data_IF_228256351121
#
_entry.id   IF_228256351121
#
_cell.length_a   1.000
_cell.length_b   1.000
_cell.length_c   1.000
_cell.angle_alpha   90.00
_cell.angle_beta   90.00
_cell.angle_gamma   90.00
#
_symmetry.space_group_name_H-M   'P 1'
#
loop_
_entity.id
_entity.type
_entity.pdbx_description
1 polymer ?
#
# COMPACT_ATOMS: atom_id res chain seq x y z
N UNK A 1 -7.22 1.58 15.14
CA UNK A 1 -6.25 2.41 15.78
C UNK A 1 -5.09 2.05 15.80
N UNK A 2 -3.98 1.90 15.64
CA UNK A 2 -2.89 2.05 15.92
C UNK A 2 -2.19 2.84 17.42
N UNK A 3 -2.07 2.17 18.42
CA UNK A 3 -1.52 3.21 19.57
C UNK A 3 0.16 3.49 19.57
N UNK A 4 0.29 4.27 20.28
CA UNK A 4 1.62 5.36 20.23
C UNK A 4 2.52 3.82 20.83
N UNK A 5 3.52 4.30 20.57
CA UNK A 5 4.38 3.61 21.45
C UNK A 5 5.87 2.87 20.43
N UNK A 6 6.75 2.53 21.06
CA UNK A 6 7.75 1.57 20.21
C UNK A 6 7.55 0.50 20.09
N UNK A 7 8.13 0.42 18.68
CA UNK A 7 8.06 -0.89 17.92
C UNK A 7 9.51 -1.36 17.12
N UNK A 8 10.09 -2.88 16.98
CA UNK A 8 10.48 -3.24 16.34
C UNK A 8 10.44 -3.47 14.82
N UNK A 9 11.10 -2.38 13.99
CA UNK A 9 10.97 -2.49 12.39
C UNK A 9 12.25 -3.09 11.81
N UNK A 10 11.85 -3.41 10.83
CA UNK A 10 13.01 -4.47 10.09
C UNK A 10 13.04 -5.98 10.98
N UNK A 11 14.26 -6.57 10.51
CA UNK A 11 14.42 -7.62 10.83
C UNK A 11 16.05 -7.84 10.52
N UNK A 12 16.60 -9.30 11.54
CA UNK A 12 18.02 -9.70 11.48
C UNK A 12 18.26 -10.58 10.67
N UNK A 13 17.13 -11.18 10.66
CA UNK A 13 16.73 -12.41 9.80
C UNK A 13 17.63 -12.44 7.90
N UNK A 14 18.94 -13.24 7.63
CA UNK A 14 19.18 -12.80 7.04
C UNK A 14 18.78 -13.97 5.95
N UNK A 15 18.46 -15.00 6.15
CA UNK A 15 18.14 -16.28 5.59
C UNK A 15 16.45 -15.72 4.75
N UNK A 16 16.20 -14.81 5.80
CA UNK A 16 14.66 -14.65 4.33
C UNK A 16 14.57 -13.00 4.18
N UNK A 17 15.17 -12.35 4.47
CA UNK A 17 14.88 -11.02 4.48
C UNK A 17 16.22 -10.41 3.46
N UNK A 18 16.13 -9.24 2.18
CA UNK A 18 16.95 -8.06 1.63
C UNK A 18 17.91 -7.09 2.54
N UNK A 19 18.79 -6.56 1.95
CA UNK A 19 19.59 -5.82 2.65
C UNK A 19 19.18 -4.73 3.42
N UNK A 20 17.77 -4.08 2.54
CA UNK A 20 17.28 -2.75 3.21
C UNK A 20 16.29 -3.23 3.67
N UNK A 21 16.04 -4.67 4.37
CA UNK A 21 14.84 -4.78 5.29
C UNK A 21 15.64 -4.96 6.52
N UNK A 22 17.05 -4.88 6.60
CA UNK A 22 17.98 -5.68 8.03
C UNK A 22 18.46 -4.23 8.66
N UNK A 23 19.07 -4.49 9.79
CA UNK A 23 19.13 -3.68 11.05
C UNK A 23 18.05 -3.53 12.04
N UNK A 24 17.26 -4.42 12.42
CA UNK A 24 16.60 -4.16 13.37
C UNK A 24 16.66 -3.36 14.29
N UNK A 25 15.71 -2.05 14.45
CA UNK A 25 15.59 -1.41 15.31
C UNK A 25 14.54 -0.56 15.85
N UNK A 26 14.49 -0.12 16.98
CA UNK A 26 13.20 0.50 17.78
C UNK A 26 13.06 1.88 17.04
N UNK A 27 11.86 2.01 16.58
CA UNK A 27 10.78 2.91 16.27
C UNK A 27 10.00 3.47 16.83
N UNK A 28 9.91 5.00 17.12
CA UNK A 28 8.39 5.25 18.71
C UNK A 28 8.08 6.00 17.47
N UNK A 29 6.11 5.58 17.75
CA UNK A 29 5.74 6.47 16.71
C UNK A 29 4.82 6.83 17.65
N UNK A 30 3.79 7.92 17.22
CA UNK A 30 2.47 8.40 17.68
C UNK A 30 1.35 7.32 17.16
N UNK A 31 0.01 7.93 17.89
CA UNK A 31 -0.89 7.19 17.97
C UNK A 31 -1.70 7.76 16.44
N UNK A 32 -2.06 7.22 15.59
CA UNK A 32 -2.52 6.90 14.09
C UNK A 32 -3.73 6.07 14.02
N UNK A 33 -4.31 6.56 12.96
CA UNK A 33 -5.20 5.87 12.13
C UNK A 33 -4.42 4.97 10.87
N UNK A 34 -4.89 4.21 10.39
CA UNK A 34 -4.71 3.17 8.99
C UNK A 34 -6.34 2.88 9.03
N UNK A 35 -6.44 2.80 7.24
CA UNK A 35 -7.45 2.55 6.54
C UNK A 35 -7.36 0.96 7.08
N UNK A 36 -8.50 0.10 7.45
CA UNK A 36 -8.75 -0.83 7.40
C UNK A 36 -8.30 -2.30 6.23
N UNK A 37 -8.40 -1.41 4.83
CA UNK A 37 -8.14 -2.24 3.34
C UNK A 37 -7.78 -1.09 2.54
N UNK A 38 -7.08 -1.46 1.49
CA UNK A 38 -6.67 -0.62 0.45
C UNK A 38 -7.74 0.55 0.10
N UNK A 39 -7.86 1.48 -0.69
CA UNK A 39 -8.68 2.36 -1.42
C UNK A 39 -9.52 1.49 -2.52
N UNK A 40 -10.62 1.27 -3.05
CA UNK A 40 -11.10 0.78 -3.32
C UNK A 40 -11.49 1.75 -4.81
N UNK A 41 -11.77 1.06 -5.91
CA UNK A 41 -12.31 1.83 -7.16
C UNK A 41 -13.37 2.45 -7.00
N UNK A 42 -14.67 1.74 -5.89
CA UNK A 42 -15.63 2.70 -6.06
C UNK A 42 -15.20 3.88 -5.31
N UNK A 43 -14.04 3.81 -4.50
CA UNK A 43 -13.64 5.21 -3.30
C UNK A 43 -13.27 5.98 -4.68
N UNK A 44 -11.92 5.38 -5.64
CA UNK A 44 -11.10 6.08 -6.67
C UNK A 44 -12.21 6.84 -7.30
N UNK A 45 -13.33 6.16 -7.64
CA UNK A 45 -14.26 6.75 -8.61
C UNK A 45 -15.16 8.08 -7.92
N UNK A 46 -15.50 8.10 -7.05
CA UNK A 46 -15.50 9.36 -6.42
C UNK A 46 -14.77 10.45 -6.09
N UNK A 47 -13.28 10.47 -6.36
CA UNK A 47 -12.40 11.12 -6.21
C UNK A 47 -12.27 11.84 -7.69
N UNK A 48 -12.59 10.95 -8.72
CA UNK A 48 -12.61 11.21 -10.29
C UNK A 48 -13.55 12.32 -10.71
N UNK A 49 -15.02 11.76 -9.81
CA UNK A 49 -16.62 12.42 -10.12
C UNK A 49 -16.38 14.04 -9.60
N UNK A 50 -15.61 13.70 -8.38
CA UNK A 50 -15.68 15.10 -7.48
C UNK A 50 -14.37 16.22 -8.26
N UNK A 51 -13.91 15.93 -9.43
CA UNK A 51 -12.87 16.96 -10.02
C UNK A 51 -11.54 16.43 -9.49
N UNK A 52 -11.34 15.44 -9.41
CA UNK A 52 -9.56 15.16 -8.39
C UNK A 52 -8.72 15.18 -9.22
N UNK A 53 -8.64 15.31 -10.30
CA UNK A 53 -7.30 15.66 -11.54
C UNK A 53 -7.32 16.95 -12.01
N UNK A 54 -8.37 17.48 -11.99
CA UNK A 54 -8.89 19.10 -12.28
C UNK A 54 -8.22 20.06 -11.09
N UNK A 55 -8.28 19.89 -9.79
CA UNK A 55 -8.88 20.28 -8.43
C UNK A 55 -6.85 20.73 -8.23
N UNK A 56 -6.03 21.70 -8.28
CA UNK A 56 -4.46 21.89 -8.13
C UNK A 56 -4.38 21.79 -6.80
N UNK A 57 -5.10 22.03 -5.90
CA UNK A 57 -4.94 22.18 -4.47
C UNK A 57 -4.68 20.81 -3.54
N UNK A 58 -5.32 19.73 -4.31
CA UNK A 58 -5.18 18.57 -3.74
C UNK A 58 -3.76 17.91 -4.14
N UNK A 59 -3.20 18.22 -5.07
CA UNK A 59 -1.58 18.11 -5.66
C UNK A 59 -0.35 18.82 -5.12
N UNK A 60 0.64 17.82 -4.60
CA UNK A 60 1.93 18.70 -4.39
C UNK A 60 2.41 19.29 -6.06
N UNK A 61 3.59 20.05 -5.59
CA UNK A 61 3.84 20.65 -6.76
C UNK A 61 4.60 20.18 -7.72
N UNK A 62 5.64 18.97 -7.23
CA UNK A 62 5.65 17.80 -8.16
C UNK A 62 4.64 16.71 -8.68
N UNK A 63 3.74 16.46 -8.08
CA UNK A 63 2.52 15.99 -8.24
C UNK A 63 1.61 16.81 -9.32
N UNK A 64 1.40 18.12 -9.51
CA UNK A 64 0.95 18.85 -10.55
C UNK A 64 2.05 18.81 -11.85
N UNK A 65 3.40 18.87 -11.64
CA UNK A 65 4.39 18.54 -12.55
C UNK A 65 4.06 17.62 -13.73
N UNK A 66 3.82 16.24 -12.76
CA UNK A 66 3.91 15.02 -13.13
C UNK A 66 2.20 14.72 -14.04
N UNK A 67 1.19 15.72 -13.36
CA UNK A 67 -0.17 15.53 -13.92
C UNK A 67 0.24 16.25 -15.41
N UNK A 68 0.55 17.60 -15.62
CA UNK A 68 0.92 18.24 -16.83
C UNK A 68 1.55 17.70 -17.68
N UNK A 69 3.16 16.39 -17.57
CA UNK A 69 3.47 15.92 -18.70
C UNK A 69 2.20 14.87 -18.82
N UNK A 70 2.09 14.04 -18.07
CA UNK A 70 1.34 12.56 -18.32
C UNK A 70 -0.28 13.14 -18.81
N UNK A 71 -0.64 14.24 -18.60
CA UNK A 71 -2.43 14.61 -18.86
C UNK A 71 -3.10 13.20 -18.41
N UNK A 72 -2.87 12.40 -17.15
CA UNK A 72 -3.39 11.83 -16.67
C UNK A 72 -4.85 12.16 -16.17
N UNK A 73 -6.02 11.13 -15.73
CA UNK A 73 -7.13 12.07 -15.98
C UNK A 73 -8.28 10.72 -14.97
N UNK A 74 -7.20 9.54 -14.92
CA UNK A 74 -7.87 8.03 -14.39
C UNK A 74 -6.53 7.38 -14.43
N UNK A 75 -6.80 6.07 -13.37
CA UNK A 75 -6.27 5.29 -12.79
C UNK A 75 -5.63 4.61 -14.26
N UNK A 76 -4.48 4.43 -14.65
CA UNK A 76 -3.71 3.47 -15.62
C UNK A 76 -4.15 2.54 -15.90
N UNK A 77 -5.12 2.40 -17.15
CA UNK A 77 -5.94 0.99 -17.90
C UNK A 77 -7.39 1.49 -18.31
N UNK A 78 -7.80 2.44 -17.16
CA UNK A 78 -8.93 2.73 -17.40
C UNK A 78 -9.43 3.46 -18.69
N UNK A 79 -10.65 3.47 -19.09
CA UNK A 79 -10.75 4.15 -20.10
C UNK A 79 -12.92 4.48 -20.12
N UNK A 80 -13.02 5.68 -20.55
CA UNK A 80 -14.37 5.93 -20.67
C UNK A 80 -15.36 4.89 -21.99
N UNK A 81 -15.89 4.48 -21.74
CA UNK A 81 -16.15 3.53 -23.28
C UNK A 81 -17.86 3.37 -23.12
N UNK A 82 -18.61 3.95 -24.08
CA UNK A 82 -20.65 3.53 -23.89
C UNK A 82 -20.69 4.60 -22.55
N UNK A 83 -20.55 5.72 -22.29
CA UNK A 83 -20.31 6.64 -21.12
C UNK A 83 -20.63 6.05 -19.56
N UNK A 84 -19.64 4.83 -19.50
CA UNK A 84 -18.86 4.42 -18.35
C UNK A 84 -17.84 3.89 -18.29
N UNK A 85 -16.99 4.03 -17.11
CA UNK A 85 -15.71 3.78 -17.23
C UNK A 85 -15.39 2.04 -16.85
N UNK A 86 -14.49 1.83 -17.64
CA UNK A 86 -14.26 0.39 -18.05
C UNK A 86 -13.07 -0.28 -17.83
N UNK A 87 -12.10 -0.85 -16.91
CA UNK A 87 -10.83 -1.34 -16.94
C UNK A 87 -10.34 -2.54 -18.09
N UNK A 88 -9.22 -2.48 -18.45
CA UNK A 88 -8.54 -3.17 -19.16
C UNK A 88 -7.48 -3.91 -18.28
N UNK A 89 -8.01 -5.43 -17.90
CA UNK A 89 -6.64 -6.15 -17.44
C UNK A 89 -6.27 -7.46 -18.91
N UNK A 90 -4.87 -7.63 -19.40
CA UNK A 90 -4.26 -8.08 -20.13
C UNK A 90 -5.03 -8.27 -21.53
N UNK A 91 -5.30 -6.87 -21.66
CA UNK A 91 -5.41 -6.74 -23.45
C UNK A 91 -7.47 -7.12 -22.88
N UNK A 92 -7.86 -7.48 -21.89
CA UNK A 92 -9.34 -7.83 -21.70
C UNK A 92 -10.24 -6.30 -20.89
N UNK A 93 -11.28 -5.77 -21.93
CA UNK A 93 -11.94 -4.86 -21.33
C UNK A 93 -13.34 -5.50 -20.61
N UNK A 94 -13.41 -5.07 -19.76
CA UNK A 94 -14.38 -5.22 -18.07
C UNK A 94 -14.93 -4.33 -17.64
N UNK A 95 -16.13 -4.46 -17.04
CA UNK A 95 -16.87 -3.14 -16.21
C UNK A 95 -15.86 -3.30 -14.36
N UNK A 96 -15.98 -2.30 -14.29
CA UNK A 96 -14.61 -2.12 -12.66
C UNK A 96 -15.72 -2.72 -11.67
N UNK A 97 -15.10 -3.26 -10.86
CA UNK A 97 -15.72 -3.65 -9.72
C UNK A 97 -15.24 -2.66 -8.62
N UNK A 98 -16.37 -2.16 -8.02
CA UNK A 98 -15.96 -1.25 -6.91
C UNK A 98 -15.04 -1.55 -6.00
N UNK A 99 -15.56 -2.90 -5.68
CA UNK A 99 -15.16 -3.30 -3.80
C UNK A 99 -13.58 -3.98 -4.39
N UNK A 100 -12.76 -3.69 -5.16
CA UNK A 100 -11.37 -4.07 -5.74
C UNK A 100 -10.54 -2.74 -5.50
N UNK A 101 -9.82 -3.17 -4.37
CA UNK A 101 -8.53 -2.49 -4.64
C UNK A 101 -8.19 -1.34 -6.08
N UNK A 102 -8.39 -0.11 -5.74
CA UNK A 102 -7.46 0.87 -7.32
C UNK A 102 -6.35 0.03 -7.42
N UNK A 103 -5.75 0.05 -8.68
CA UNK A 103 -4.74 -0.42 -8.95
C UNK A 103 -3.80 0.60 -10.14
N UNK A 104 -2.82 0.60 -10.56
CA UNK A 104 -2.07 1.54 -11.30
C UNK A 104 -2.27 2.68 -11.74
N UNK A 105 -2.12 3.31 -9.93
CA UNK A 105 -2.30 4.79 -9.77
C UNK A 105 -0.63 4.74 -9.44
N UNK A 106 -0.03 5.99 -9.47
CA UNK A 106 0.77 6.81 -9.20
C UNK A 106 0.85 7.38 -7.69
N UNK A 107 2.39 7.91 -7.18
CA UNK A 107 2.28 8.09 -5.69
C UNK A 107 1.88 9.26 -5.60
N UNK A 108 1.75 10.17 -7.01
CA UNK A 108 1.32 11.60 -6.80
C UNK A 108 -0.25 11.36 -6.97
N UNK A 109 -0.90 10.34 -7.71
CA UNK A 109 -2.31 10.38 -7.57
C UNK A 109 -2.69 9.71 -6.13
N UNK A 110 -1.83 8.75 -5.68
CA UNK A 110 -1.77 8.27 -4.38
C UNK A 110 -2.56 9.11 -3.11
N UNK A 111 -1.29 10.18 -3.45
CA UNK A 111 -1.00 10.91 -2.35
C UNK A 111 -1.90 12.03 -2.74
N UNK A 112 -2.95 12.86 -3.48
CA UNK A 112 -4.29 13.56 -3.92
C UNK A 112 -4.93 12.92 -3.55
N UNK A 113 -5.25 11.79 -3.92
CA UNK A 113 -6.40 11.10 -3.10
C UNK A 113 -6.42 11.03 -1.85
N UNK A 114 -5.19 10.67 -1.33
CA UNK A 114 -5.23 10.81 0.12
C UNK A 114 -5.91 12.24 1.10
N UNK A 115 -4.90 13.63 0.40
CA UNK A 115 -5.03 14.74 0.84
C UNK A 115 -7.28 15.00 0.00
N UNK A 116 -7.76 14.58 -0.78
CA UNK A 116 -9.09 14.98 -1.24
C UNK A 116 -9.85 13.94 -0.38
N UNK A 117 -9.60 13.10 0.63
CA UNK A 117 -10.16 12.26 1.57
C UNK A 117 -10.11 12.99 2.95
N UNK A 118 -9.33 13.71 2.84
CA UNK A 118 -8.96 14.42 4.41
C UNK A 118 -7.90 13.55 5.42
N UNK A 119 -7.13 12.70 4.45
CA UNK A 119 -6.21 12.02 5.18
C UNK A 119 -4.40 12.15 4.87
N UNK A 120 -3.62 11.37 4.58
CA UNK A 120 -2.74 11.09 3.79
C UNK A 120 -2.16 9.90 4.22
N UNK A 121 -1.31 9.55 3.21
CA UNK A 121 0.03 8.36 2.79
C UNK A 121 0.15 7.86 4.21
N UNK A 122 0.67 6.95 4.49
CA UNK A 122 1.24 5.99 6.04
C UNK A 122 2.59 6.54 5.21
N UNK A 123 3.30 6.53 6.79
CA UNK A 123 4.82 5.98 6.39
C UNK A 123 5.30 4.71 6.13
N UNK A 124 6.34 4.21 5.59
CA UNK A 124 6.53 3.09 6.10
C UNK A 124 6.74 1.99 7.32
N UNK A 125 7.04 2.69 8.23
CA UNK A 125 7.32 2.53 9.66
C UNK A 125 5.49 2.34 10.19
N UNK A 126 4.74 3.04 9.71
CA UNK A 126 3.55 3.44 10.10
C UNK A 126 2.66 2.27 9.39
N UNK A 127 2.96 1.72 8.47
CA UNK A 127 2.86 0.60 7.75
C UNK A 127 2.91 -0.54 8.35
N UNK A 128 4.30 -0.60 8.63
CA UNK A 128 4.85 -2.11 8.89
C UNK A 128 4.56 -2.59 10.36
N UNK A 129 4.63 -1.55 11.13
CA UNK A 129 3.83 -1.65 13.05
C UNK A 129 2.32 -2.03 12.18
N UNK A 130 1.64 -1.35 11.74
CA UNK A 130 -0.07 -1.99 11.48
C UNK A 130 -0.39 -3.31 10.91
N UNK A 131 0.76 -3.61 10.07
CA UNK A 131 1.15 -5.25 9.26
C UNK A 131 1.55 -5.69 10.57
N UNK A 132 2.44 -5.64 11.06
CA UNK A 132 3.17 -7.26 11.96
C UNK A 132 3.24 -6.94 13.38
N UNK A 133 3.41 -5.66 13.77
CA UNK A 133 3.36 -5.47 15.04
C UNK A 133 2.27 -6.26 16.30
N UNK A 134 2.78 -6.73 17.16
CA UNK A 134 2.18 -7.68 17.91
C UNK A 134 2.51 -6.99 19.43
N UNK A 135 1.39 -6.21 19.85
CA UNK A 135 1.84 -5.28 21.30
C UNK A 135 1.52 -5.95 22.35
N UNK A 136 0.79 -7.53 22.09
CA UNK A 136 0.31 -8.36 23.23
C UNK A 136 1.64 -9.32 23.60
N UNK A 137 2.57 -9.50 22.54
CA UNK A 137 3.68 -10.87 22.38
C UNK A 137 5.23 -10.11 21.98
N UNK A 138 5.14 -8.47 22.12
CA UNK A 138 6.03 -7.33 22.02
C UNK A 138 7.17 -7.93 21.16
N UNK A 139 6.47 -8.32 20.15
CA UNK A 139 7.17 -8.63 18.83
C UNK A 139 6.19 -8.43 17.48
N UNK A 140 7.30 -8.91 16.18
CA UNK A 140 6.55 -8.92 14.73
C UNK A 140 6.53 -9.86 14.84
N UNK A 141 5.46 -10.08 14.26
CA UNK A 141 4.64 -11.35 13.57
C UNK A 141 5.48 -11.30 12.40
N UNK A 142 5.35 -13.00 12.19
CA UNK A 142 6.14 -13.09 10.69
C UNK A 142 5.33 -12.76 9.59
N UNK A 143 4.15 -12.66 9.99
CA UNK A 143 2.73 -12.51 8.54
C UNK A 143 1.89 -11.64 9.64
N UNK A 144 0.83 -10.88 8.89
CA UNK A 144 -0.13 -10.24 9.87
C UNK A 144 -0.87 -10.80 10.44
N UNK A 145 -1.46 -12.39 10.42
CA UNK A 145 -1.82 -13.12 10.74
C UNK A 145 -1.53 -14.33 11.82
N UNK A 146 -0.03 -13.82 12.10
CA UNK A 146 1.07 -14.49 12.97
C UNK A 146 2.21 -15.45 11.96
N UNK A 147 2.62 -16.57 12.81
CA UNK A 147 3.83 -17.18 12.38
C UNK A 147 3.05 -18.05 11.58
N UNK A 148 2.16 -18.63 10.80
CA UNK A 148 1.77 -19.63 9.66
C UNK A 148 1.55 -19.05 8.46
N UNK A 149 2.21 -20.36 7.79
CA UNK A 149 2.87 -20.02 6.36
C UNK A 149 1.63 -19.23 5.98
N UNK A 150 1.65 -18.36 4.40
CA UNK A 150 0.82 -18.29 3.70
C UNK A 150 -0.24 -19.40 3.13
N UNK A 151 -1.48 -18.80 3.52
CA UNK A 151 -2.96 -20.03 2.39
C UNK A 151 -3.63 -19.29 1.88
N UNK A 152 -4.52 -20.25 0.93
CA UNK A 152 -5.66 -19.12 -0.25
C UNK A 152 -5.92 -18.69 0.87
N UNK A 153 -6.77 -18.65 2.09
CA UNK A 153 -7.58 -18.14 2.40
C UNK A 153 -7.42 -16.97 3.81
N UNK A 154 -5.62 -16.51 3.34
CA UNK A 154 -5.28 -15.43 4.12
C UNK A 154 -4.93 -14.31 3.23
N UNK A 155 -4.25 -15.25 1.94
CA UNK A 155 -4.12 -13.54 1.19
C UNK A 155 -3.99 -13.91 -0.67
N UNK A 156 -3.48 -12.97 -1.28
CA UNK A 156 -3.66 -13.60 -2.47
C UNK A 156 -2.51 -12.78 -2.67
N UNK A 157 -1.66 -14.15 -3.19
CA UNK A 157 0.17 -13.97 -3.63
C UNK A 157 0.07 -15.30 -4.94
N UNK A 158 1.09 -15.01 -5.18
CA UNK A 158 1.44 -16.18 -5.76
C UNK A 158 1.00 -16.08 -7.81
N UNK A 159 0.81 -15.01 -7.98
CA UNK A 159 -0.09 -14.32 -9.47
C UNK A 159 -1.51 -15.12 -9.50
N UNK A 160 -1.82 -15.88 -8.69
CA UNK A 160 -2.86 -16.75 -8.66
C UNK A 160 -4.31 -15.95 -9.17
N UNK A 161 -4.57 -15.25 -9.11
CA UNK A 161 -5.81 -14.45 -9.81
C UNK A 161 -5.29 -13.25 -10.56
N UNK A 162 -4.16 -12.77 -10.78
CA UNK A 162 -3.68 -11.98 -12.01
C UNK A 162 -4.37 -10.49 -11.58
N UNK A 163 -5.55 -10.32 -10.53
CA UNK A 163 -6.24 -9.42 -10.43
C UNK A 163 -6.15 -9.06 -8.86
N UNK A 164 -6.25 -8.08 -8.23
CA UNK A 164 -6.69 -7.83 -6.67
C UNK A 164 -8.01 -8.70 -6.43
N UNK A 165 -8.19 -8.91 -5.06
CA UNK A 165 -10.33 -9.47 -4.92
C UNK A 165 -10.69 -8.10 -3.79
N UNK A 166 -12.23 -7.81 -3.68
CA UNK A 166 -12.94 -6.94 -3.20
C UNK A 166 -12.15 -6.76 -1.53
N UNK A 167 -12.28 -6.20 -1.02
CA UNK A 167 -11.64 -5.59 -0.39
C UNK A 167 -12.83 -6.61 0.56
N UNK A 168 -12.13 -7.14 1.98
CA UNK A 168 -12.67 -7.93 3.08
C UNK A 168 -12.39 -9.41 2.34
N UNK A 169 -12.31 -10.02 1.24
CA UNK A 169 -11.95 -11.18 1.08
C UNK A 169 -11.22 -12.34 1.87
N UNK A 170 -10.13 -11.86 2.57
CA UNK A 170 -9.50 -12.40 3.46
C UNK A 170 -9.47 -12.30 4.86
N UNK A 171 -10.67 -12.70 5.63
CA UNK A 171 -10.89 -12.44 7.22
C UNK A 171 -10.15 -13.59 8.28
N UNK A 172 -9.11 -14.43 7.52
CA UNK A 172 -7.70 -15.23 8.18
C UNK A 172 -6.91 -14.46 8.08
N UNK A 173 -6.43 -13.37 7.47
CA UNK A 173 -5.08 -12.60 6.71
C UNK A 173 -5.23 -11.25 7.60
N UNK A 174 -5.88 -11.32 8.77
CA UNK A 174 -5.84 -9.93 9.42
C UNK A 174 -4.89 -9.51 9.92
N UNK A 175 -4.13 -8.49 9.82
CA UNK A 175 -3.07 -7.77 11.02
C UNK A 175 -3.39 -8.12 12.74
N UNK A 176 -3.08 -7.82 13.62
CA UNK A 176 -2.75 -7.68 15.23
C UNK A 176 -4.16 -6.33 15.23
N UNK A 177 -4.31 -5.48 14.12
CA UNK A 177 -4.60 -4.11 14.64
C UNK A 177 -6.10 -4.20 13.75
N UNK A 178 -6.22 -5.22 12.85
CA UNK A 178 -7.80 -5.35 12.08
C UNK A 178 -7.82 -5.01 10.66
N UNK A 179 -6.32 -4.98 10.27
CA UNK A 179 -6.60 -4.43 8.54
C UNK A 179 -6.40 -5.34 7.68
N UNK A 180 -6.85 -5.74 7.03
CA UNK A 180 -7.20 -6.04 6.17
C UNK A 180 -6.33 -6.24 4.72
N UNK A 181 -5.50 -7.34 4.29
CA UNK A 181 -4.88 -7.39 2.77
C UNK A 181 -3.29 -6.88 2.91
N UNK A 182 -2.84 -6.37 3.99
CA UNK A 182 -1.33 -5.99 4.22
C UNK A 182 -0.69 -6.88 3.20
N UNK A 183 -0.57 -8.13 3.39
CA UNK A 183 0.08 -8.77 2.00
C UNK A 183 -1.06 -9.37 1.06
N UNK A 184 -0.47 -9.09 -0.32
CA UNK A 184 -0.39 -9.59 -1.42
C UNK A 184 -2.00 -8.65 -1.96
N UNK A 185 -2.23 -9.03 -2.95
CA UNK A 185 -3.72 -8.00 -4.38
C UNK A 185 -2.81 -6.91 -4.95
N UNK A 186 -2.08 -5.76 -3.85
CA UNK A 186 -1.50 -4.39 -4.48
C UNK A 186 -0.26 -4.00 -3.16
N UNK A 187 0.87 -3.36 -4.42
CA UNK A 187 1.73 -2.86 -3.52
C UNK A 187 0.85 -1.32 -3.08
N UNK A 188 0.83 -0.92 -2.11
CA UNK A 188 0.56 0.23 -0.87
C UNK A 188 1.67 1.35 -1.04
N UNK A 189 1.19 2.64 -1.87
CA UNK A 189 2.19 3.60 -1.55
C UNK A 189 2.34 4.25 -0.22
N UNK A 190 3.45 4.56 0.33
CA UNK A 190 4.10 5.16 1.29
C UNK A 190 4.41 6.81 1.08
N UNK A 191 4.00 7.43 2.43
CA UNK A 191 5.00 8.80 2.10
C UNK A 191 6.50 8.66 2.77
N UNK A 192 7.29 7.42 2.64
CA UNK A 192 8.94 7.24 3.19
C UNK A 192 9.16 6.98 1.78
N UNK A 193 10.70 8.23 1.41
CA UNK A 193 11.85 8.02 0.34
C UNK A 193 12.06 6.58 1.23
N UNK A 194 13.00 6.02 -0.04
CA UNK A 194 13.54 4.72 0.27
C UNK A 194 15.15 4.82 0.50
N UNK A 195 15.14 4.75 2.36
CA UNK A 195 16.21 4.89 2.69
C UNK A 195 16.95 3.97 3.86
N UNK A 196 18.00 4.21 3.69
CA UNK A 196 18.77 2.83 4.58
C UNK A 196 18.23 3.13 5.84
N UNK A 197 17.93 1.89 6.85
CA UNK A 197 17.93 1.69 8.19
C UNK A 197 19.04 1.91 8.72
N UNK A 198 19.26 2.25 10.30
CA UNK A 198 20.07 2.63 10.94
C UNK A 198 21.37 1.42 11.16
N UNK A 199 22.48 1.52 10.36
CA UNK A 199 23.20 0.34 10.53
C UNK A 199 23.13 -0.44 9.08
N UNK A 200 22.16 0.00 8.64
CA UNK A 200 22.46 -0.68 6.78
C UNK A 200 23.78 -0.93 6.30
N UNK A 201 23.88 -2.42 5.69
CA UNK A 201 24.78 -2.58 5.49
C UNK A 201 24.70 -3.77 3.88
N UNK A 202 24.75 -3.14 2.47
CA UNK A 202 24.58 -3.82 1.74
C UNK A 202 25.16 -5.40 1.48
N UNK A 203 24.17 -5.95 0.84
CA UNK A 203 24.89 -7.92 1.00
C UNK A 203 23.75 -8.03 -0.07
N UNK A 204 24.28 -9.18 -0.94
CA UNK A 204 25.38 -9.11 -1.33
C UNK A 204 25.90 -8.99 -2.66
N UNK A 205 24.46 -7.73 -3.25
CA UNK A 205 24.29 -7.29 -4.65
C UNK A 205 24.40 -5.51 -4.44
N UNK A 206 25.50 -4.67 -4.30
CA UNK A 206 25.06 -3.70 -3.22
C UNK A 206 24.73 -2.78 -4.36
N UNK A 207 24.36 -2.26 -5.58
CA UNK A 207 23.65 -2.19 -6.35
C UNK A 207 22.29 -2.34 -6.12
N UNK A 208 21.29 -3.19 -5.58
CA UNK A 208 20.01 -3.09 -5.17
C UNK A 208 19.33 -2.26 -4.33
N UNK A 209 20.22 -2.27 -3.67
CA UNK A 209 19.65 -0.71 -2.01
C UNK A 209 20.62 0.55 -2.23
N UNK A 210 21.88 0.23 -2.96
CA UNK A 210 22.47 1.70 -2.92
C UNK A 210 22.44 1.82 -4.24
N UNK A 211 21.70 3.36 -3.96
CA UNK A 211 21.42 4.37 -5.34
C UNK A 211 22.48 5.10 -5.51
#
# INVERSE_FOLDING_TARGET
LVPAGPFEMGTDDRSAAYDNERGRHVVDLPTYRIDAAPVTNGAYLRFMEDGGYERPELWSESGRAWLAETSSHAPMHWKWVEDRWMACTFGRFHAIDHRRAVIHVSWFEADAYARWAGKRLPTEAEWEKAAAWDPERGRARRFPWGDADPIRERANLDQRLLEPTPVGSYPRGLSFYGCHQMIGDVWEWTASDFLPYPGFEAFPYREYSEV
#
